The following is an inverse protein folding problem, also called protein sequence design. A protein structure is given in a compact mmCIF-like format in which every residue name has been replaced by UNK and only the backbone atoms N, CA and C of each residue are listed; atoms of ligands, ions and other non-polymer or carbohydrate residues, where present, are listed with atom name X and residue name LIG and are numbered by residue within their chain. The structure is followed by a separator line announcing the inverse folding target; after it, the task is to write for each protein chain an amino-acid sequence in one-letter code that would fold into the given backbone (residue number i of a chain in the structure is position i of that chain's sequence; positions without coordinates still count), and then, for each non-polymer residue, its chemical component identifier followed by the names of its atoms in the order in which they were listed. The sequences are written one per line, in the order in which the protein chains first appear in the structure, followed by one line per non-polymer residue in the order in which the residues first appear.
data_IF_879236372521
#
_entry.id   IF_879236372521
#
_cell.length_a   1.000
_cell.length_b   1.000
_cell.length_c   1.000
_cell.angle_alpha   90.00
_cell.angle_beta   90.00
_cell.angle_gamma   90.00
#
_symmetry.space_group_name_H-M   'P 1'
#
loop_
_entity.id
_entity.type
_entity.pdbx_description
1 polymer ?
#
# COMPACT_ATOMS: atom_id res chain seq x y z
N UNK A 1 -52.27 -17.34 1.47
CA UNK A 1 -52.96 -16.73 2.70
C UNK A 1 -51.66 -17.24 3.89
N UNK A 2 -51.19 -16.41 4.78
CA UNK A 2 -50.04 -16.51 5.77
C UNK A 2 -50.72 -17.36 6.58
N UNK A 3 -49.75 -18.17 7.52
CA UNK A 3 -48.95 -17.75 9.15
C UNK A 3 -47.77 -18.65 9.17
N UNK A 4 -47.00 -18.32 9.77
CA UNK A 4 -46.30 -18.62 10.77
C UNK A 4 -46.21 -19.42 12.09
N UNK A 5 -45.62 -20.18 12.29
CA UNK A 5 -45.13 -19.63 14.04
C UNK A 5 -43.63 -19.90 14.04
N UNK A 6 -43.00 -18.57 14.93
CA UNK A 6 -42.21 -19.24 15.93
C UNK A 6 -40.94 -19.45 16.43
N UNK A 7 -39.77 -18.45 16.33
CA UNK A 7 -38.60 -18.68 17.10
C UNK A 7 -38.41 -19.44 18.24
N UNK A 8 -37.15 -19.75 18.36
CA UNK A 8 -36.98 -20.55 19.63
C UNK A 8 -35.66 -19.92 19.71
N UNK A 9 -35.38 -19.12 21.14
CA UNK A 9 -34.65 -18.96 22.08
C UNK A 9 -33.13 -19.80 22.22
N UNK A 10 -31.79 -18.71 21.65
CA UNK A 10 -30.96 -19.40 22.10
C UNK A 10 -30.27 -18.96 23.61
N UNK A 11 -30.03 -19.68 24.80
CA UNK A 11 -29.10 -19.65 25.54
C UNK A 11 -27.78 -19.32 25.85
N UNK A 12 -26.69 -18.64 25.73
CA UNK A 12 -24.96 -18.66 25.90
C UNK A 12 -24.73 -19.49 27.44
N UNK A 13 -23.52 -20.73 26.59
CA UNK A 13 -23.31 -21.06 27.89
C UNK A 13 -21.71 -22.16 27.77
N UNK A 14 -20.67 -21.89 27.50
CA UNK A 14 -19.55 -22.74 27.86
C UNK A 14 -18.53 -22.46 26.42
N UNK A 15 -17.67 -21.74 26.72
CA UNK A 15 -16.32 -21.61 25.98
C UNK A 15 -15.93 -23.51 25.95
N UNK A 16 -15.09 -23.47 24.64
CA UNK A 16 -14.40 -24.39 24.52
C UNK A 16 -13.52 -24.29 22.88
N UNK A 17 -12.36 -24.21 22.89
CA UNK A 17 -11.30 -23.62 22.39
C UNK A 17 -11.07 -25.22 21.58
N UNK A 18 -11.29 -25.96 20.19
CA UNK A 18 -11.25 -26.68 19.61
C UNK A 18 -11.66 -26.41 18.28
N UNK A 19 -11.20 -26.08 16.94
CA UNK A 19 -11.43 -26.37 16.04
C UNK A 19 -11.64 -27.55 15.47
N UNK A 20 -13.13 -28.16 15.34
CA UNK A 20 -12.90 -29.33 14.74
C UNK A 20 -12.88 -29.73 13.60
N UNK A 21 -11.88 -30.48 13.10
CA UNK A 21 -11.74 -30.84 11.90
C UNK A 21 -13.45 -31.37 11.53
N UNK A 22 -14.13 -31.24 11.62
CA UNK A 22 -15.78 -31.34 10.91
C UNK A 22 -15.24 -32.91 9.82
N UNK A 23 -15.24 -33.96 10.69
CA UNK A 23 -16.06 -34.93 9.37
C UNK A 23 -16.91 -35.13 9.03
N UNK A 24 -16.56 -34.41 7.50
CA UNK A 24 -18.07 -34.66 6.39
C UNK A 24 -18.41 -35.63 6.41
N UNK A 25 -18.16 -36.25 6.99
CA UNK A 25 -19.16 -37.88 6.67
C UNK A 25 -19.92 -38.20 7.39
N UNK A 26 -20.01 -37.58 8.48
CA UNK A 26 -20.38 -37.73 9.63
C UNK A 26 -22.46 -36.57 9.37
N UNK A 27 -21.70 -35.19 8.83
CA UNK A 27 -22.66 -34.83 8.22
C UNK A 27 -23.76 -35.53 6.69
N UNK A 28 -22.59 -36.52 6.05
CA UNK A 28 -23.87 -37.17 5.36
C UNK A 28 -24.46 -38.27 5.64
N UNK A 29 -24.28 -39.12 7.04
CA UNK A 29 -25.16 -40.18 7.55
C UNK A 29 -26.57 -39.46 7.68
N UNK A 30 -27.34 -39.45 6.54
CA UNK A 30 -28.73 -39.59 6.58
C UNK A 30 -29.60 -40.45 8.19
N UNK A 31 -29.65 -41.31 8.43
CA UNK A 31 -29.60 -42.33 8.77
C UNK A 31 -30.48 -41.62 10.51
N UNK A 32 -30.33 -40.49 10.90
CA UNK A 32 -30.46 -39.96 12.03
C UNK A 32 -32.18 -38.55 11.80
N UNK A 33 -31.96 -38.31 10.05
CA UNK A 33 -32.77 -37.25 9.79
C UNK A 33 -34.49 -37.57 9.51
N UNK A 34 -35.34 -37.47 10.65
CA UNK A 34 -37.03 -37.81 10.12
C UNK A 34 -37.32 -36.97 8.97
N UNK A 35 -36.85 -37.34 7.81
CA UNK A 35 -37.47 -36.96 6.48
C UNK A 35 -38.18 -37.81 5.72
N UNK A 36 -39.28 -36.85 4.81
CA UNK A 36 -40.03 -37.95 4.20
C UNK A 36 -39.42 -39.02 3.13
N UNK A 37 -40.01 -40.39 3.19
CA UNK A 37 -39.00 -41.12 2.09
C UNK A 37 -38.82 -40.73 1.16
N UNK A 38 -39.49 -40.05 0.03
CA UNK A 38 -39.35 -39.40 -0.92
C UNK A 38 -38.08 -37.79 -1.26
N UNK A 39 -37.68 -37.53 -0.13
CA UNK A 39 -36.75 -36.62 0.12
C UNK A 39 -35.11 -37.04 -0.37
N UNK A 40 -35.17 -38.05 0.88
CA UNK A 40 -33.61 -38.79 0.54
C UNK A 40 -32.98 -39.18 -0.01
N UNK A 41 -33.94 -40.20 -1.19
CA UNK A 41 -32.94 -40.12 -2.75
C UNK A 41 -32.74 -38.63 -3.11
N UNK A 42 -33.34 -37.85 -3.24
CA UNK A 42 -33.15 -36.53 -3.97
C UNK A 42 -32.69 -36.23 -3.20
N UNK A 43 -32.64 -35.70 -1.93
CA UNK A 43 -31.27 -35.33 -1.00
C UNK A 43 -29.85 -36.07 -1.34
N UNK A 44 -29.71 -37.23 -1.61
CA UNK A 44 -28.59 -38.50 -1.68
C UNK A 44 -28.16 -38.02 -3.66
N UNK A 45 -29.52 -37.78 -4.50
CA UNK A 45 -28.93 -37.19 -5.52
C UNK A 45 -27.76 -36.06 -6.11
N UNK A 46 -28.74 -35.09 -5.10
CA UNK A 46 -27.97 -33.57 -5.03
C UNK A 46 -26.81 -33.72 -4.55
N UNK A 47 -26.51 -33.93 -2.95
CA UNK A 47 -25.82 -34.06 -2.70
C UNK A 47 -24.39 -34.91 -3.46
N UNK A 48 -24.61 -35.95 -3.89
CA UNK A 48 -23.61 -36.76 -5.04
C UNK A 48 -22.79 -35.86 -6.04
N UNK A 49 -24.23 -35.29 -6.76
CA UNK A 49 -23.91 -34.28 -7.86
C UNK A 49 -22.93 -33.08 -7.72
N UNK A 50 -23.48 -32.41 -6.60
CA UNK A 50 -22.72 -31.36 -5.97
C UNK A 50 -21.25 -32.01 -5.36
N UNK A 51 -21.45 -32.71 -4.87
CA UNK A 51 -19.72 -33.60 -4.43
C UNK A 51 -18.68 -34.27 -6.00
N UNK A 52 -19.66 -34.36 -6.91
CA UNK A 52 -19.39 -34.75 -7.94
C UNK A 52 -18.19 -33.85 -8.70
N UNK A 53 -18.59 -32.67 -8.47
CA UNK A 53 -18.28 -31.43 -9.44
C UNK A 53 -17.32 -30.38 -8.99
N UNK A 54 -16.89 -31.04 -7.62
CA UNK A 54 -16.30 -30.10 -6.87
C UNK A 54 -14.72 -31.22 -7.30
N UNK A 55 -13.19 -29.78 -7.56
CA UNK A 55 -12.19 -30.26 -7.42
C UNK A 55 -12.08 -29.47 -6.48
N UNK A 56 -11.87 -30.31 -5.28
CA UNK A 56 -11.47 -30.12 -3.85
C UNK A 56 -10.00 -29.11 -3.98
N UNK A 57 -9.04 -29.80 -4.78
CA UNK A 57 -7.94 -29.14 -5.20
C UNK A 57 -7.93 -27.76 -5.38
N UNK A 58 -9.27 -27.57 -6.30
CA UNK A 58 -8.33 -25.67 -6.77
C UNK A 58 -9.45 -24.92 -5.44
N UNK A 59 -10.31 -25.43 -4.84
CA UNK A 59 -10.71 -24.55 -3.65
C UNK A 59 -9.50 -24.60 -1.88
N UNK A 60 -8.81 -25.44 -2.19
CA UNK A 60 -8.09 -25.24 -1.11
C UNK A 60 -6.69 -24.26 -1.44
N UNK A 61 -6.33 -24.40 -2.90
CA UNK A 61 -5.81 -23.64 -3.35
C UNK A 61 -5.78 -21.84 -3.06
N UNK A 62 -7.07 -21.69 -3.41
CA UNK A 62 -7.96 -20.44 -3.43
C UNK A 62 -8.08 -19.86 -1.76
N UNK A 63 -8.20 -20.54 -1.25
CA UNK A 63 -8.35 -20.50 0.53
C UNK A 63 -7.01 -20.26 0.54
N UNK A 64 -6.18 -21.20 0.46
CA UNK A 64 -4.24 -20.71 0.61
C UNK A 64 -3.85 -19.04 0.02
N UNK A 65 -4.36 -18.92 -1.24
CA UNK A 65 -3.66 -17.68 -2.13
C UNK A 65 -4.54 -16.41 -0.89
N UNK A 66 -5.60 -16.81 -1.10
CA UNK A 66 -6.68 -15.03 -0.17
C UNK A 66 -6.35 -15.15 1.55
N UNK A 67 -5.91 -16.16 1.99
CA UNK A 67 -5.06 -16.36 3.47
C UNK A 67 -3.83 -15.67 3.35
N UNK A 68 -2.58 -15.89 2.78
CA UNK A 68 -1.78 -15.13 2.48
C UNK A 68 -1.64 -13.82 1.73
N UNK A 69 -2.25 -13.41 0.82
CA UNK A 69 -2.70 -12.12 0.67
C UNK A 69 -3.25 -11.15 2.01
N UNK A 70 -4.41 -11.36 3.00
CA UNK A 70 -4.52 -11.18 4.43
C UNK A 70 -3.12 -10.68 5.12
N UNK A 71 -2.46 -11.89 5.25
CA UNK A 71 -1.80 -11.62 6.08
C UNK A 71 -0.44 -10.96 5.31
N UNK A 72 -0.08 -10.58 4.23
CA UNK A 72 0.82 -10.01 3.33
C UNK A 72 -0.01 -8.14 3.61
N UNK A 73 -0.75 -7.82 3.66
CA UNK A 73 -1.68 -6.59 3.69
C UNK A 73 -1.74 -6.13 5.24
N UNK A 74 -1.63 -7.15 6.55
CA UNK A 74 -1.85 -7.45 7.81
C UNK A 74 -0.23 -6.48 8.16
N UNK A 75 1.28 -7.68 7.38
CA UNK A 75 2.16 -7.30 7.47
C UNK A 75 3.04 -5.91 6.97
N UNK A 76 2.38 -5.14 6.04
CA UNK A 76 2.24 -4.25 5.23
C UNK A 76 1.88 -3.09 6.79
N UNK A 77 0.96 -3.43 7.07
CA UNK A 77 0.64 -2.43 7.77
C UNK A 77 1.45 -2.51 9.24
N UNK A 78 1.48 -4.08 9.91
CA UNK A 78 1.96 -3.74 11.05
C UNK A 78 3.84 -2.80 10.73
N UNK A 79 4.29 -3.63 10.06
CA UNK A 79 5.64 -2.78 9.80
C UNK A 79 5.62 -1.00 9.45
N UNK A 80 4.32 -0.09 8.75
CA UNK A 80 4.16 0.83 8.74
C UNK A 80 4.02 1.72 9.95
N UNK A 81 3.14 0.48 11.13
CA UNK A 81 2.96 1.24 12.57
C UNK A 81 3.80 0.88 13.20
N UNK A 82 4.59 0.15 12.84
CA UNK A 82 6.19 -0.11 13.98
C UNK A 82 7.06 1.31 12.99
N UNK A 83 7.07 1.52 12.07
CA UNK A 83 8.11 2.41 11.57
C UNK A 83 7.58 3.57 12.20
N UNK A 84 5.58 3.88 12.25
CA UNK A 84 5.60 5.62 12.58
C UNK A 84 6.09 5.60 14.13
N UNK A 85 6.20 4.34 14.90
CA UNK A 85 5.95 4.53 16.45
C UNK A 85 7.63 5.47 16.69
N UNK A 86 8.84 4.22 15.55
CA UNK A 86 9.78 4.76 15.44
C UNK A 86 10.18 6.17 15.23
N UNK A 87 9.89 6.74 14.64
CA UNK A 87 9.66 8.04 13.67
C UNK A 87 8.89 9.24 14.24
N UNK A 88 7.96 8.44 15.30
CA UNK A 88 7.03 9.66 16.51
C UNK A 88 8.13 10.45 16.92
N UNK A 89 8.44 10.49 17.80
CA UNK A 89 9.89 11.27 18.89
C UNK A 89 10.35 12.43 17.86
N UNK A 90 11.07 12.11 16.37
CA UNK A 90 11.18 12.81 15.49
C UNK A 90 10.02 13.85 14.69
N UNK A 91 9.07 13.17 14.85
CA UNK A 91 8.10 13.98 14.55
C UNK A 91 7.63 15.20 15.27
N UNK A 92 7.22 14.80 16.63
CA UNK A 92 6.98 15.64 17.26
C UNK A 92 8.61 16.83 17.31
N UNK A 93 9.84 16.46 17.46
CA UNK A 93 10.66 17.31 17.93
C UNK A 93 11.43 18.14 16.51
N UNK A 94 10.85 18.24 15.33
CA UNK A 94 11.24 18.82 13.93
C UNK A 94 9.83 19.23 13.32
N UNK A 95 8.71 18.90 13.50
CA UNK A 95 7.22 19.29 13.07
C UNK A 95 6.27 19.85 13.64
N UNK A 96 6.56 19.40 15.02
CA UNK A 96 5.14 19.92 15.73
C UNK A 96 5.79 21.57 16.17
N UNK A 97 6.84 22.02 16.48
CA UNK A 97 7.40 23.17 16.61
C UNK A 97 7.02 24.29 15.98
N UNK A 98 7.41 23.51 14.24
CA UNK A 98 8.01 24.12 13.34
C UNK A 98 7.18 25.03 12.75
N UNK A 99 7.06 25.83 12.36
CA UNK A 99 6.38 26.83 11.54
C UNK A 99 5.47 26.29 10.35
N UNK A 100 4.76 26.80 9.85
CA UNK A 100 3.71 25.96 8.91
C UNK A 100 4.16 26.36 7.36
N UNK A 101 4.61 25.29 6.58
CA UNK A 101 5.15 25.30 5.83
C UNK A 101 4.77 24.35 4.44
N UNK A 102 4.93 24.69 3.36
CA UNK A 102 4.22 23.68 2.07
C UNK A 102 4.45 22.11 2.70
N UNK A 103 5.77 21.81 2.69
CA UNK A 103 6.33 20.52 3.10
C UNK A 103 5.88 20.16 4.58
N UNK A 104 5.78 20.72 5.50
CA UNK A 104 5.21 20.05 6.65
C UNK A 104 3.90 20.03 6.79
N UNK A 105 2.91 20.60 5.47
CA UNK A 105 1.73 20.03 4.92
C UNK A 105 0.84 18.74 4.46
N UNK A 106 2.25 19.11 3.57
CA UNK A 106 2.42 17.33 2.56
C UNK A 106 3.11 16.41 3.06
N UNK A 107 4.04 16.48 4.93
CA UNK A 107 3.92 15.67 5.63
C UNK A 107 3.11 15.16 6.15
N UNK A 108 2.30 15.90 6.50
CA UNK A 108 1.33 15.70 7.54
C UNK A 108 0.24 14.94 6.76
N UNK A 109 -0.22 15.41 5.38
CA UNK A 109 -1.23 14.56 4.52
C UNK A 109 -0.61 13.45 4.78
N UNK A 110 0.39 13.19 4.02
CA UNK A 110 1.24 11.83 2.90
C UNK A 110 1.24 10.74 4.75
N UNK A 111 1.57 11.14 5.62
CA UNK A 111 1.83 9.95 7.06
C UNK A 111 0.61 9.98 7.79
N UNK A 112 -0.10 10.77 7.80
CA UNK A 112 -1.94 10.28 8.33
C UNK A 112 -2.45 9.68 7.16
N UNK A 113 -2.32 10.63 6.41
CA UNK A 113 -3.56 10.00 5.22
C UNK A 113 -3.27 8.59 4.61
N UNK A 114 -1.76 8.20 4.85
CA UNK A 114 -1.93 6.86 4.56
C UNK A 114 -1.42 5.70 5.45
N UNK A 115 -1.48 6.19 7.14
CA UNK A 115 -2.16 5.63 8.18
C UNK A 115 -3.67 5.06 8.29
N UNK A 116 -4.13 5.99 7.57
CA UNK A 116 -5.60 5.92 7.68
C UNK A 116 -6.16 5.06 6.47
N UNK A 117 -5.66 5.26 5.72
CA UNK A 117 -5.70 4.54 4.29
C UNK A 117 -5.79 3.00 4.12
N UNK A 118 -4.10 2.51 4.77
CA UNK A 118 -3.48 1.72 4.92
C UNK A 118 -4.57 0.74 6.17
N UNK A 119 -4.62 1.80 7.43
CA UNK A 119 -5.74 1.10 8.17
C UNK A 119 -6.95 0.24 7.54
N UNK A 120 -7.93 1.36 7.00
CA UNK A 120 -9.18 1.18 6.16
C UNK A 120 -8.93 0.06 5.02
N UNK A 121 -7.92 -0.05 4.55
CA UNK A 121 -7.66 -1.21 3.39
C UNK A 121 -7.48 -2.75 4.44
N UNK A 122 -6.62 -2.78 5.40
CA UNK A 122 -6.32 -3.80 6.18
C UNK A 122 -7.99 -3.98 6.79
N UNK A 123 -8.44 -3.50 7.18
CA UNK A 123 -10.15 -3.58 7.52
C UNK A 123 -10.70 -4.20 6.75
N UNK A 124 -11.06 -3.56 5.77
CA UNK A 124 -12.08 -4.12 4.77
C UNK A 124 -11.52 -5.58 4.45
N UNK A 125 -10.40 -5.38 4.30
CA UNK A 125 -10.32 -7.01 3.64
C UNK A 125 -10.10 -7.99 4.54
N UNK A 126 -10.28 -7.56 5.73
CA UNK A 126 -10.08 -8.70 6.98
C UNK A 126 -11.73 -9.30 7.20
N UNK A 127 -12.51 -8.34 7.53
CA UNK A 127 -14.30 -8.51 7.40
C UNK A 127 -14.44 -9.52 6.93
N UNK A 128 -15.48 -10.52 7.98
CA UNK A 128 -15.48 -11.70 7.10
C UNK A 128 -16.85 -12.21 6.63
N UNK A 129 -17.56 -11.20 6.77
CA UNK A 129 -18.82 -11.07 5.90
C UNK A 129 -18.85 -10.54 4.40
N UNK A 130 -19.10 -11.50 3.82
CA UNK A 130 -19.44 -11.04 2.15
C UNK A 130 -20.28 -10.22 1.71
N UNK A 131 -20.32 -8.83 2.25
CA UNK A 131 -21.41 -8.13 1.80
C UNK A 131 -21.26 -7.38 0.71
N UNK A 132 -22.13 -7.05 -0.42
CA UNK A 132 -21.91 -6.44 -1.67
C UNK A 132 -21.31 -5.00 -1.38
N UNK A 133 -21.08 -4.82 -0.31
CA UNK A 133 -20.11 -3.78 0.17
C UNK A 133 -18.36 -4.25 -0.40
N UNK A 134 -17.92 -4.95 -0.13
CA UNK A 134 -16.35 -5.48 -0.29
C UNK A 134 -15.82 -5.51 -1.77
N UNK A 135 -16.92 -5.70 -2.51
CA UNK A 135 -16.14 -4.95 -4.41
C UNK A 135 -16.69 -3.39 -4.51
N UNK A 136 -17.51 -2.86 -3.67
CA UNK A 136 -17.22 -1.42 -3.78
C UNK A 136 -15.63 -1.21 -2.76
N UNK A 137 -15.43 -1.61 -1.69
CA UNK A 137 -13.89 -1.42 -1.01
C UNK A 137 -12.93 -1.50 -2.17
N UNK A 138 -13.10 -2.64 -2.63
CA UNK A 138 -12.05 -2.77 -3.88
C UNK A 138 -11.38 -1.28 -4.92
N UNK A 139 -12.26 -0.66 -5.26
CA UNK A 139 -12.50 0.49 -6.02
C UNK A 139 -11.95 1.56 -5.38
N UNK A 140 -12.36 1.80 -3.54
CA UNK A 140 -11.54 2.71 -2.74
C UNK A 140 -10.40 2.59 -2.73
N UNK A 141 -9.73 1.07 -2.60
CA UNK A 141 -8.20 1.13 -2.88
C UNK A 141 -7.54 1.57 -3.37
N UNK A 142 -8.17 1.59 -5.12
CA UNK A 142 -6.98 2.00 -6.10
C UNK A 142 -7.16 3.64 -6.35
N UNK A 143 -8.00 4.49 -5.26
CA UNK A 143 -7.93 5.99 -5.10
C UNK A 143 -7.14 6.05 -4.05
N UNK A 144 -6.99 5.10 -2.90
CA UNK A 144 -6.41 5.60 -1.92
C UNK A 144 -4.90 5.07 -1.97
N UNK A 145 -4.57 4.55 -2.66
CA UNK A 145 -2.90 4.22 -3.22
C UNK A 145 -3.13 4.88 -4.51
N UNK A 146 -3.78 5.74 -5.03
CA UNK A 146 -2.77 7.04 -5.72
C UNK A 146 -2.47 8.04 -5.16
N UNK A 147 -3.50 8.40 -3.86
CA UNK A 147 -3.56 9.84 -2.88
C UNK A 147 -2.15 9.50 -2.25
N UNK A 148 -1.47 7.76 -1.44
CA UNK A 148 -0.77 7.93 -0.79
C UNK A 148 0.67 7.83 -1.43
N UNK A 149 0.97 7.74 -2.63
CA UNK A 149 1.57 7.38 -4.02
C UNK A 149 1.81 8.85 -4.18
N UNK A 150 1.05 9.49 -4.80
CA UNK A 150 1.28 10.94 -5.07
C UNK A 150 2.17 11.95 -4.19
N UNK A 151 1.31 11.70 -2.93
CA UNK A 151 2.33 12.47 -1.58
C UNK A 151 3.54 12.23 -1.66
N UNK A 152 3.87 11.32 -1.48
CA UNK A 152 5.27 10.71 -1.79
C UNK A 152 6.20 11.37 -3.11
N UNK A 153 5.43 11.21 -4.11
CA UNK A 153 5.94 12.22 -4.89
C UNK A 153 5.99 13.54 -5.10
N UNK A 154 5.04 13.90 -4.32
CA UNK A 154 5.58 15.45 -4.12
C UNK A 154 6.33 15.35 -3.10
N UNK A 155 6.46 15.00 -2.61
CA UNK A 155 8.25 15.09 -0.99
C UNK A 155 8.91 14.90 -2.06
N UNK A 156 9.57 13.72 -2.75
CA UNK A 156 10.40 13.78 -4.05
C UNK A 156 10.74 15.08 -4.62
N UNK A 157 9.58 15.45 -5.47
CA UNK A 157 9.89 16.52 -6.25
C UNK A 157 10.38 17.40 -5.75
N UNK A 158 9.74 18.03 -4.57
CA UNK A 158 9.91 19.13 -3.84
C UNK A 158 11.49 19.28 -3.43
N UNK A 159 11.78 18.10 -3.22
CA UNK A 159 13.31 17.88 -2.73
C UNK A 159 14.42 18.22 -3.62
N UNK A 160 13.65 17.75 -5.11
CA UNK A 160 14.72 17.65 -6.05
C UNK A 160 14.39 19.31 -6.45
N UNK A 161 13.25 20.35 -6.53
CA UNK A 161 13.52 21.56 -6.60
C UNK A 161 14.27 22.21 -5.79
N UNK A 162 14.26 21.83 -4.15
CA UNK A 162 15.30 22.40 -3.19
C UNK A 162 16.62 22.17 -3.45
N UNK A 163 17.34 21.52 -4.25
CA UNK A 163 18.54 21.06 -4.81
C UNK A 163 19.14 21.39 -5.69
N UNK A 164 18.27 22.03 -6.69
CA UNK A 164 18.20 23.16 -7.99
C UNK A 164 18.36 24.45 -7.58
N UNK A 165 17.76 24.79 -6.53
CA UNK A 165 18.41 26.40 -5.70
C UNK A 165 16.54 26.73 -6.30
N UNK A 166 15.72 26.20 -6.41
CA UNK A 166 14.09 26.86 -6.83
C UNK A 166 13.90 27.44 -8.02
N UNK A 167 14.45 26.66 -9.22
CA UNK A 167 14.48 26.75 -10.51
C UNK A 167 12.88 26.71 -11.05
N UNK A 168 12.29 28.06 -11.50
CA UNK A 168 10.85 27.99 -11.56
C UNK A 168 10.74 27.10 -13.13
N UNK A 169 11.82 27.01 -14.13
CA UNK A 169 11.80 26.42 -14.84
C UNK A 169 11.43 24.22 -15.09
N UNK A 170 12.19 24.04 -13.88
CA UNK A 170 12.52 22.83 -13.61
C UNK A 170 11.25 22.55 -12.84
N UNK A 171 10.50 23.39 -11.52
CA UNK A 171 9.63 23.33 -11.02
C UNK A 171 8.00 22.90 -12.19
N UNK A 172 7.82 23.69 -13.27
CA UNK A 172 6.70 23.31 -14.26
C UNK A 172 7.24 22.23 -15.01
N UNK A 173 8.38 21.83 -15.28
CA UNK A 173 8.30 20.58 -16.14
C UNK A 173 7.90 19.54 -14.99
N UNK A 174 8.31 19.89 -14.60
CA UNK A 174 8.54 18.28 -13.50
C UNK A 174 6.82 18.07 -12.53
N UNK A 175 5.91 19.15 -12.34
CA UNK A 175 5.09 19.47 -12.32
C UNK A 175 3.83 18.86 -13.25
N UNK A 176 4.04 19.47 -14.23
CA UNK A 176 3.46 19.08 -15.77
C UNK A 176 3.73 17.41 -15.55
N UNK A 177 5.10 16.89 -15.70
CA UNK A 177 5.24 15.20 -15.33
C UNK A 177 4.13 14.46 -14.49
N UNK A 178 4.19 15.18 -13.30
CA UNK A 178 3.43 14.48 -12.07
C UNK A 178 2.56 14.40 -12.87
N UNK A 179 1.69 15.42 -13.22
CA UNK A 179 0.18 15.47 -13.62
C UNK A 179 -0.06 14.55 -14.26
N UNK A 180 0.64 14.21 -15.44
CA UNK A 180 0.68 13.65 -16.54
C UNK A 180 0.91 12.02 -16.04
N UNK A 181 1.67 11.87 -15.01
CA UNK A 181 1.76 10.09 -14.55
C UNK A 181 0.63 9.90 -13.70
N UNK A 182 0.03 11.01 -12.88
CA UNK A 182 -1.06 10.86 -11.97
C UNK A 182 -2.69 10.78 -13.34
N UNK A 183 -2.60 11.40 -13.78
CA UNK A 183 -3.84 11.32 -15.02
C UNK A 183 -3.69 10.15 -15.66
N UNK A 184 -2.54 9.76 -16.06
CA UNK A 184 -2.31 8.12 -16.47
C UNK A 184 -2.92 7.13 -15.94
N UNK A 185 -2.59 7.17 -14.22
CA UNK A 185 -3.12 6.15 -13.64
C UNK A 185 -4.67 5.84 -13.41
N UNK A 186 -4.95 7.28 -13.11
CA UNK A 186 -6.24 7.41 -12.81
C UNK A 186 -7.40 7.13 -14.21
N UNK A 187 -6.62 7.18 -15.67
CA UNK A 187 -7.43 6.66 -16.37
C UNK A 187 -7.57 5.29 -16.40
N UNK A 188 -6.41 4.55 -16.06
CA UNK A 188 -6.28 3.05 -15.83
C UNK A 188 -7.38 3.10 -14.59
N UNK A 189 -7.56 3.42 -13.51
CA UNK A 189 -8.51 3.00 -12.42
C UNK A 189 -9.60 3.18 -13.07
N UNK A 190 -10.37 4.33 -14.00
CA UNK A 190 -11.46 4.81 -14.20
C UNK A 190 -11.92 3.59 -15.12
N UNK A 191 -10.86 3.15 -16.29
CA UNK A 191 -11.09 1.53 -17.10
C UNK A 191 -11.29 0.96 -16.62
N UNK A 192 -10.88 0.43 -15.79
CA UNK A 192 -11.29 -0.93 -14.60
C UNK A 192 -12.97 -0.70 -14.29
N UNK A 193 -13.00 0.64 -13.40
CA UNK A 193 -13.93 0.61 -12.87
C UNK A 193 -15.27 0.12 -14.32
N UNK A 194 -15.04 1.16 -15.50
CA UNK A 194 -16.05 0.61 -16.54
C UNK A 194 -16.10 0.10 -16.74
N UNK A 195 -15.37 -1.54 -17.04
CA UNK A 195 -15.27 -2.39 -17.17
C UNK A 195 -16.30 -3.45 -16.59
N UNK A 196 -15.48 -3.20 -15.04
CA UNK A 196 -16.26 -4.25 -14.09
C UNK A 196 -18.06 -3.87 -14.04
N UNK A 197 -18.20 -2.58 -14.16
CA UNK A 197 -19.88 -1.43 -14.15
C UNK A 197 -20.57 -2.62 -14.83
N UNK A 198 -20.16 -3.69 -15.69
CA UNK A 198 -20.82 -4.53 -16.63
C UNK A 198 -20.65 -6.17 -15.73
N UNK A 199 -20.05 -6.69 -15.40
CA UNK A 199 -19.50 -8.13 -15.40
C UNK A 199 -18.77 -8.40 -14.01
N UNK A 200 -19.15 -8.39 -12.82
CA UNK A 200 -19.38 -8.53 -11.56
C UNK A 200 -20.06 -10.00 -11.15
N UNK A 201 -19.58 -10.71 -11.49
CA UNK A 201 -20.38 -12.19 -11.61
C UNK A 201 -20.13 -12.39 -10.26
N UNK A 202 -21.02 -11.99 -8.94
CA UNK A 202 -20.70 -12.82 -8.03
C UNK A 202 -21.09 -14.26 -8.29
N UNK A 203 -20.64 -15.35 -8.34
CA UNK A 203 -20.68 -16.40 -8.59
C UNK A 203 -20.63 -17.02 -6.89
N UNK A 204 -21.89 -17.27 -6.93
CA UNK A 204 -22.38 -17.83 -5.05
C UNK A 204 -21.32 -19.22 -5.12
N UNK A 205 -20.58 -20.13 -4.50
CA UNK A 205 -20.13 -21.10 -4.53
C UNK A 205 -21.42 -21.79 -3.86
N UNK A 206 -22.48 -22.96 -4.75
CA UNK A 206 -23.18 -23.20 -4.41
C UNK A 206 -23.41 -24.35 -2.67
N UNK A 207 -21.99 -24.50 -2.33
CA UNK A 207 -21.80 -25.52 -1.35
C UNK A 207 -21.92 -24.78 0.02
N UNK A 208 -21.78 -23.86 0.25
CA UNK A 208 -21.43 -23.16 1.41
C UNK A 208 -22.79 -22.92 2.04
N UNK A 209 -23.26 -23.08 3.17
CA UNK A 209 -24.20 -22.81 3.98
C UNK A 209 -24.34 -21.11 4.66
N UNK A 210 -23.30 -20.60 4.32
CA UNK A 210 -22.88 -19.01 4.25
C UNK A 210 -22.63 -18.50 2.40
N UNK A 211 -23.13 -17.85 1.75
CA UNK A 211 -22.56 -17.74 0.37
C UNK A 211 -21.34 -16.88 0.33
N UNK A 212 -19.83 -17.81 0.31
CA UNK A 212 -18.87 -16.99 0.20
C UNK A 212 -18.56 -16.05 -1.09
N UNK A 213 -19.14 -15.65 -1.47
CA UNK A 213 -19.29 -14.30 -2.55
C UNK A 213 -17.81 -14.21 -2.53
N UNK A 214 -17.15 -14.76 -3.31
CA UNK A 214 -15.90 -14.59 -3.68
C UNK A 214 -16.18 -13.41 -5.38
N UNK A 215 -15.32 -11.87 -4.92
CA UNK A 215 -15.12 -11.29 -6.39
C UNK A 215 -14.05 -12.24 -6.75
N UNK A 216 -13.90 -12.53 -8.03
CA UNK A 216 -13.11 -12.80 -9.01
C UNK A 216 -12.76 -12.29 -9.94
N UNK A 217 -11.61 -11.62 -9.76
CA UNK A 217 -11.44 -9.73 -10.63
C UNK A 217 -10.95 -10.98 -11.97
N UNK A 218 -11.68 -10.54 -13.40
CA UNK A 218 -10.80 -10.59 -14.76
C UNK A 218 -10.10 -9.46 -14.58
N UNK A 219 -8.85 -9.82 -14.43
CA UNK A 219 -7.92 -8.74 -14.56
C UNK A 219 -7.35 -8.52 -16.18
N UNK A 220 -7.61 -7.59 -16.50
CA UNK A 220 -7.30 -7.00 -18.03
C UNK A 220 -5.95 -6.99 -18.35
N UNK A 221 -4.91 -7.48 -19.27
CA UNK A 221 -3.55 -6.93 -19.38
C UNK A 221 -3.07 -5.89 -19.21
N UNK A 222 -3.71 -4.84 -19.44
CA UNK A 222 -3.64 -3.31 -19.49
C UNK A 222 -3.25 -2.83 -17.98
N UNK A 223 -3.80 -3.31 -16.98
CA UNK A 223 -3.48 -3.27 -15.62
C UNK A 223 -1.82 -3.55 -15.64
N UNK A 224 -1.28 -4.27 -16.30
CA UNK A 224 0.39 -4.10 -16.15
C UNK A 224 1.04 -2.96 -16.84
N UNK A 225 0.18 -2.20 -17.16
CA UNK A 225 0.88 -0.63 -17.20
C UNK A 225 0.99 -0.06 -16.66
N UNK A 226 -0.33 -0.04 -15.12
CA UNK A 226 -0.76 0.67 -14.04
C UNK A 226 1.13 1.20 -13.56
N UNK A 227 1.67 0.52 -12.66
CA UNK A 227 3.00 1.02 -12.05
C UNK A 227 4.01 2.11 -13.40
N UNK A 228 3.88 1.43 -14.35
CA UNK A 228 5.03 2.87 -15.68
C UNK A 228 5.00 3.95 -15.52
N UNK A 229 4.05 4.53 -15.58
CA UNK A 229 4.52 5.77 -15.64
C UNK A 229 4.72 6.24 -14.02
N UNK A 230 4.64 5.54 -12.51
CA UNK A 230 5.03 6.23 -11.82
C UNK A 230 6.50 6.05 -11.60
N UNK A 231 7.02 4.61 -12.75
CA UNK A 231 8.26 4.44 -11.97
C UNK A 231 9.57 5.59 -12.95
N UNK A 232 8.56 5.31 -14.00
CA UNK A 232 9.38 6.06 -14.84
C UNK A 232 9.83 7.92 -14.44
N UNK A 233 8.56 8.07 -13.63
CA UNK A 233 8.76 9.55 -13.26
C UNK A 233 9.67 9.24 -11.87
N UNK A 234 9.61 8.40 -11.22
CA UNK A 234 10.96 8.42 -9.76
C UNK A 234 12.23 7.84 -10.39
N UNK A 235 12.49 7.50 -11.96
CA UNK A 235 13.49 7.45 -12.49
C UNK A 235 14.42 8.92 -13.04
N UNK A 236 13.45 9.35 -13.56
CA UNK A 236 13.50 11.01 -14.06
C UNK A 236 13.85 11.18 -12.45
N UNK A 237 13.43 11.50 -11.45
CA UNK A 237 13.85 12.54 -10.37
C UNK A 237 15.27 11.73 -9.77
N UNK A 238 15.24 10.73 -9.72
CA UNK A 238 16.27 10.35 -9.20
C UNK A 238 17.40 10.60 -10.32
N UNK A 239 17.08 10.13 -11.47
CA UNK A 239 18.70 10.66 -12.41
C UNK A 239 18.87 12.32 -12.34
N UNK A 240 17.99 12.93 -11.98
CA UNK A 240 18.29 14.56 -11.80
C UNK A 240 19.02 14.79 -10.49
N UNK A 241 18.88 14.02 -9.29
CA UNK A 241 19.68 13.80 -8.09
C UNK A 241 21.07 13.35 -8.56
N UNK A 242 21.02 11.84 -8.83
CA UNK A 242 22.28 11.85 -9.30
C UNK A 242 23.24 12.89 -10.13
N UNK A 243 22.45 13.57 -11.21
CA UNK A 243 23.08 14.35 -12.45
C UNK A 243 23.87 15.47 -11.62
N UNK A 244 22.98 16.15 -10.63
CA UNK A 244 23.31 17.55 -10.30
C UNK A 244 24.39 17.33 -8.56
N UNK A 245 24.21 15.76 -8.19
CA UNK A 245 25.61 15.34 -7.59
C UNK A 245 26.76 15.53 -8.44
N UNK A 246 27.06 15.04 -9.66
CA UNK A 246 28.05 14.48 -10.42
C UNK A 246 28.56 15.95 -10.86
N UNK A 247 27.68 17.07 -11.10
CA UNK A 247 27.65 17.76 -11.31
C UNK A 247 28.70 18.98 -10.55
N UNK A 248 28.16 19.12 -9.07
CA UNK A 248 28.31 19.53 -7.76
C UNK A 248 30.04 19.30 -7.67
N UNK A 249 30.23 17.73 -7.39
CA UNK A 249 31.56 17.07 -7.22
C UNK A 249 31.94 17.34 -8.71
N UNK A 250 32.15 17.70 -10.23
CA UNK A 250 32.87 18.27 -11.00
C UNK A 250 33.21 19.45 -10.81
N UNK A 251 32.24 20.89 -10.01
CA UNK A 251 32.52 21.76 -9.70
C UNK A 251 33.57 21.98 -8.59
N UNK A 252 33.32 21.45 -7.61
CA UNK A 252 34.69 21.15 -6.61
C UNK A 252 35.77 20.79 -6.84
N UNK A 253 36.30 19.83 -7.80
CA UNK A 253 37.17 19.13 -8.76
C UNK A 253 38.16 20.33 -9.59
N UNK A 254 37.18 21.34 -9.89
CA UNK A 254 37.66 22.44 -10.69
C UNK A 254 38.33 23.64 -9.94
N UNK A 255 37.60 23.88 -8.77
CA UNK A 255 37.71 24.97 -7.75
C UNK A 255 38.30 24.81 -6.50
N UNK A 256 39.67 24.31 -6.36
CA UNK A 256 40.72 23.10 -5.41
C UNK A 256 40.73 24.67 -4.57
N UNK A 257 40.01 25.75 -4.02
CA UNK A 257 40.53 26.85 -3.67
C UNK A 257 39.23 27.38 -2.34
N UNK A 258 38.42 27.22 -2.59
CA UNK A 258 37.57 27.37 -1.43
C UNK A 258 37.04 26.48 -0.13
N UNK A 259 37.65 26.28 0.98
CA UNK A 259 37.91 26.13 1.99
C UNK A 259 36.42 25.76 2.93
N UNK A 260 35.18 26.76 2.22
CA UNK A 260 33.79 26.90 3.42
C UNK A 260 32.30 25.86 2.97
N UNK A 261 33.14 25.21 1.47
CA UNK A 261 31.80 23.96 1.01
C UNK A 261 31.37 23.02 1.60
N UNK A 262 32.31 22.57 2.88
CA UNK A 262 31.33 21.03 3.58
C UNK A 262 30.38 20.85 4.40
N UNK A 263 29.33 22.12 4.59
CA UNK A 263 28.25 21.70 4.95
C UNK A 263 26.99 21.39 3.95
N UNK A 264 27.58 22.37 2.97
CA UNK A 264 26.65 22.08 1.49
C UNK A 264 26.81 20.57 0.87
N UNK A 265 27.93 20.31 0.77
CA UNK A 265 28.41 18.91 0.28
C UNK A 265 27.78 18.13 1.23
N UNK A 266 27.75 17.88 2.40
CA UNK A 266 27.24 16.76 3.39
C UNK A 266 25.90 16.70 3.45
N UNK A 267 25.29 17.91 3.38
CA UNK A 267 23.34 18.28 3.04
C UNK A 267 23.71 17.01 1.65
N UNK A 268 24.16 17.40 0.89
CA UNK A 268 23.67 16.80 -0.83
C UNK A 268 24.52 15.52 -0.83
N UNK A 269 25.04 15.37 -0.18
CA UNK A 269 25.64 13.76 0.12
C UNK A 269 24.38 12.75 0.45
N UNK A 270 24.14 13.27 2.14
CA UNK A 270 23.15 12.60 2.87
C UNK A 270 21.31 12.25 1.80
N UNK A 271 21.38 13.68 1.00
CA UNK A 271 20.66 13.58 0.19
C UNK A 271 20.35 12.76 -0.96
N UNK A 272 21.42 12.63 -1.74
CA UNK A 272 21.85 11.42 -2.46
C UNK A 272 21.82 9.80 -1.72
N UNK A 273 22.20 9.73 -0.77
CA UNK A 273 22.42 8.45 0.08
C UNK A 273 20.81 7.98 -0.11
N UNK A 274 20.02 8.76 0.81
CA UNK A 274 18.57 8.69 0.86
C UNK A 274 17.64 8.83 -0.17
N UNK A 275 18.02 9.54 -1.46
CA UNK A 275 17.37 9.05 -2.53
C UNK A 275 17.75 7.42 -3.65
N UNK A 276 18.85 7.41 -3.35
CA UNK A 276 19.40 5.89 -3.43
C UNK A 276 18.64 5.12 -2.83
N UNK A 277 18.37 4.87 -1.63
CA UNK A 277 17.73 4.03 -0.95
C UNK A 277 16.04 3.96 -1.00
N UNK A 278 15.71 5.10 -1.37
CA UNK A 278 14.06 5.39 -1.67
C UNK A 278 14.04 4.72 -2.98
N UNK A 279 14.73 5.33 -4.36
CA UNK A 279 14.43 4.87 -5.23
C UNK A 279 14.77 2.63 -5.58
N UNK A 280 15.97 2.64 -4.55
CA UNK A 280 16.18 1.16 -4.64
C UNK A 280 14.91 0.48 -4.37
N UNK A 281 14.51 1.01 -3.05
CA UNK A 281 13.38 0.02 -2.11
C UNK A 281 11.71 0.34 -3.05
N UNK A 282 11.93 1.20 -3.84
CA UNK A 282 10.39 1.60 -4.75
C UNK A 282 10.48 1.06 -5.94
N UNK A 283 11.69 0.60 -6.45
CA UNK A 283 12.09 -0.72 -7.33
C UNK A 283 11.76 -1.73 -7.57
N UNK A 284 12.16 -1.91 -6.67
CA UNK A 284 12.61 -3.45 -5.91
C UNK A 284 10.83 -3.74 -5.52
N UNK A 285 10.03 -3.15 -4.94
CA UNK A 285 8.75 -3.39 -4.97
C UNK A 285 8.20 -3.29 -5.81
N UNK A 286 8.04 -2.61 -6.90
CA UNK A 286 7.29 -2.28 -8.21
C UNK A 286 7.79 -3.08 -8.71
N UNK A 287 9.32 -4.16 -8.83
CA UNK A 287 9.46 -5.03 -9.74
C UNK A 287 9.07 -6.31 -8.84
N UNK A 288 9.12 -6.51 -7.94
CA UNK A 288 8.22 -7.64 -7.23
C UNK A 288 6.98 -7.76 -7.28
N UNK A 289 5.72 -6.58 -7.49
CA UNK A 289 4.59 -6.52 -7.74
C UNK A 289 4.11 -7.33 -9.06
N UNK A 290 4.87 -6.58 -9.89
CA UNK A 290 5.27 -6.60 -11.62
C UNK A 290 5.23 -8.36 -11.83
N UNK A 291 6.45 -9.01 -11.04
CA UNK A 291 6.64 -10.29 -11.03
C UNK A 291 5.31 -11.23 -10.69
N UNK A 292 4.90 -11.06 -9.57
CA UNK A 292 3.14 -11.04 -8.62
C UNK A 292 2.37 -11.22 -10.12
N UNK A 293 2.43 -10.33 -10.64
CA UNK A 293 1.32 -9.76 -11.61
C UNK A 293 1.57 -10.35 -12.77
N UNK A 294 2.67 -10.89 -13.60
CA UNK A 294 3.05 -11.82 -14.62
C UNK A 294 3.34 -13.25 -14.18
N UNK A 295 3.58 -13.63 -13.44
CA UNK A 295 4.34 -14.81 -13.16
C UNK A 295 2.95 -15.69 -12.19
N UNK A 296 2.32 -15.23 -11.21
CA UNK A 296 1.28 -15.25 -9.87
C UNK A 296 0.20 -15.39 -10.53
N UNK A 297 -0.80 -16.42 -9.93
CA UNK A 297 -2.13 -16.64 -10.02
C UNK A 297 -2.66 -15.39 -9.45
N UNK A 298 -4.01 -14.85 -10.21
CA UNK A 298 -4.95 -13.35 -9.94
C UNK A 298 -5.21 -13.26 -9.09
N UNK A 299 -5.09 -14.44 -7.51
CA UNK A 299 -5.39 -14.13 -6.40
C UNK A 299 -4.35 -13.54 -6.03
N UNK A 300 -3.39 -13.56 -6.35
CA UNK A 300 -2.25 -13.07 -5.07
C UNK A 300 -1.77 -11.36 -6.13
N UNK A 301 -2.34 -10.41 -6.34
CA UNK A 301 -2.32 -9.51 -7.35
C UNK A 301 -2.49 -8.50 -6.31
N UNK A 302 -3.09 -8.76 -5.30
CA UNK A 302 -3.17 -7.68 -4.01
C UNK A 302 -1.72 -7.73 -2.67
N UNK A 303 -1.07 -9.12 -3.28
CA UNK A 303 -0.26 -9.13 -2.18
C UNK A 303 0.88 -7.75 -2.60
N UNK A 304 1.48 -7.67 -3.38
CA UNK A 304 2.57 -6.99 -3.92
C UNK A 304 1.80 -4.95 -3.68
N UNK A 305 0.62 -5.05 -4.16
CA UNK A 305 -0.23 -3.41 -3.96
C UNK A 305 0.26 -2.53 -2.27
N UNK A 306 -0.31 -3.51 -1.43
CA UNK A 306 -0.03 -3.12 0.06
C UNK A 306 1.18 -2.48 0.16
N UNK A 307 2.59 -3.17 -0.39
CA UNK A 307 4.06 -2.78 0.15
C UNK A 307 4.32 -1.51 -0.49
N UNK A 308 3.82 -1.98 -2.13
CA UNK A 308 4.06 -0.79 -3.34
C UNK A 308 3.11 1.40 -2.76
N UNK A 309 2.20 0.84 -1.45
CA UNK A 309 2.08 2.13 -0.81
C UNK A 309 2.54 2.59 0.41
N UNK A 310 3.02 1.49 0.95
CA UNK A 310 3.39 2.01 2.35
C UNK A 310 5.10 2.62 2.39
N UNK A 311 5.57 1.47 1.52
CA UNK A 311 7.45 1.34 1.69
C UNK A 311 7.70 2.73 1.13
N UNK A 312 7.22 3.46 -0.45
CA UNK A 312 7.71 4.65 -0.48
C UNK A 312 7.60 5.80 0.24
N UNK A 313 6.12 5.76 1.24
CA UNK A 313 5.47 6.90 2.29
C UNK A 313 6.72 6.62 3.38
N UNK A 314 7.20 5.46 4.07
CA UNK A 314 8.02 5.26 4.90
C UNK A 314 9.33 5.77 4.50
N UNK A 315 9.51 5.50 3.59
CA UNK A 315 11.21 5.60 2.56
C UNK A 315 11.11 7.81 2.22
N UNK A 316 10.38 7.93 2.43
CA UNK A 316 9.95 9.90 1.92
C UNK A 316 10.30 10.48 3.35
N UNK A 317 9.21 9.97 4.63
CA UNK A 317 9.25 10.25 5.54
C UNK A 317 10.80 10.26 5.83
N UNK A 318 11.07 9.36 5.85
CA UNK A 318 12.99 8.97 6.71
C UNK A 318 13.29 10.10 6.08
N UNK A 319 13.49 10.08 4.77
CA UNK A 319 14.34 11.59 3.81
C UNK A 319 14.05 12.71 4.52
N UNK A 320 12.86 12.88 5.24
CA UNK A 320 12.31 14.33 6.06
C UNK A 320 13.37 14.50 7.18
N UNK A 321 12.72 13.23 7.96
CA UNK A 321 13.48 13.37 8.90
C UNK A 321 15.10 13.42 9.14
N UNK A 322 15.86 13.33 8.52
CA UNK A 322 17.22 13.31 8.17
C UNK A 322 17.67 14.55 7.42
N UNK A 323 16.83 15.01 6.75
CA UNK A 323 17.19 16.36 6.13
C UNK A 323 17.18 17.81 7.45
N UNK A 324 15.72 17.37 8.16
CA UNK A 324 15.66 18.02 9.39
C UNK A 324 16.61 17.92 10.67
N UNK A 325 17.21 16.70 10.30
CA UNK A 325 18.00 16.68 11.86
C UNK A 325 19.30 17.47 10.75
N UNK A 326 19.67 17.29 10.07
CA UNK A 326 21.08 17.58 9.74
C UNK A 326 20.80 19.45 9.49
N UNK A 327 20.04 19.92 9.13
CA UNK A 327 19.97 21.33 9.25
C UNK A 327 19.96 21.63 10.34
N UNK A 328 19.14 21.41 11.83
CA UNK A 328 19.37 21.82 12.92
C UNK A 328 21.14 21.43 13.69
N UNK A 329 21.19 20.37 12.86
CA UNK A 329 22.63 19.77 13.74
C UNK A 329 23.58 21.46 12.79
N UNK A 330 23.80 21.79 11.54
CA UNK A 330 24.12 22.59 11.35
C UNK A 330 23.96 23.95 11.98
N UNK A 331 22.88 24.41 12.23
CA UNK A 331 22.72 25.61 12.54
C UNK A 331 23.15 25.67 14.33
N UNK A 332 23.33 24.51 14.85
CA UNK A 332 23.50 24.75 16.30
C UNK A 332 24.83 25.21 16.40
N UNK A 333 25.87 24.16 15.49
CA UNK A 333 27.45 23.97 15.29
C UNK A 333 27.91 25.70 14.91
N UNK A 334 27.21 26.19 13.76
CA UNK A 334 27.37 27.70 13.08
C UNK A 334 27.17 28.71 14.70
N UNK A 335 25.69 28.57 15.61
CA UNK A 335 25.77 29.07 16.93
C UNK A 335 26.83 28.90 17.94
N UNK A 336 27.08 28.40 17.87
CA UNK A 336 28.50 27.78 19.09
C UNK A 336 29.94 28.00 18.57
N UNK A 337 30.13 28.28 17.08
CA UNK A 337 31.57 28.45 16.65
C UNK A 337 31.46 30.48 16.25
N UNK A 338 29.95 31.39 16.49
CA UNK A 338 29.54 32.31 16.43
C UNK A 338 29.85 33.10 17.65
N UNK A 339 29.22 32.35 19.09
CA UNK A 339 29.32 32.36 20.00
C UNK A 339 31.58 32.58 20.60
N UNK A 340 31.59 31.13 20.20
CA UNK A 340 33.38 31.27 20.40
C UNK A 340 34.12 32.42 20.39
N UNK A 341 33.67 33.13 18.95
CA UNK A 341 34.72 34.06 17.86
C UNK A 341 34.06 35.24 18.96
N UNK A 342 32.81 35.44 19.35
CA UNK A 342 32.37 36.94 20.25
C UNK A 342 33.11 36.26 22.22
N UNK A 343 33.59 35.36 22.20
CA UNK A 343 34.28 35.27 23.54
C UNK A 343 35.77 35.39 23.73
N UNK A 344 36.50 35.44 22.14
CA UNK A 344 37.97 35.66 21.84
C UNK A 344 38.11 37.24 21.55
N UNK A 345 37.23 38.57 21.27
CA UNK A 345 37.25 39.78 21.36
C UNK A 345 37.16 40.31 22.53
#
# INVERSE_FOLDING_TARGET
CLALPRRAVYSPGATDQSIPTQNWKRVADTRHWHLPPLTVPILRVVTDRIMSDLQPKELETLIAHNTASRFTIVSSLCLYVYDYILTFPAEVEYFWGSAWTSVKIIFFFNRYFTFLAAGYLSFSRLDRLPTPSLCFDEEAEIFLSVACIGGAQVIMQLRVHALYGHDRVLKIVLSALFFMSISSELGIAIAKLVQDNGTSIVQPLPFLMDPLSLCVPQIPTYLLMYPVPIMAFDTILFTLVVFKVYLTQRQEMADATCTWVGTSTRLIQIMFRDSVIYFACTVGINLFNLLVWTLGPLDLFTVGTAWAVTVPVMAANRILFNMRKEFNQSTTVTMDDEMLGLSTE
#
